data_IF_218197146953
#
_entry.id   IF_218197146953
#
_cell.length_a   1.000
_cell.length_b   1.000
_cell.length_c   1.000
_cell.angle_alpha   90.00
_cell.angle_beta   90.00
_cell.angle_gamma   90.00
#
_symmetry.space_group_name_H-M   'P 1'
#
loop_
_entity.id
_entity.type
_entity.pdbx_description
1 polymer ?
#
# COMPACT_ATOMS: atom_id res chain seq x y z
N UNK A 1 -23.57 3.04 3.82
CA UNK A 1 -22.76 2.49 3.11
C UNK A 1 -21.54 2.19 3.74
N UNK A 2 -21.45 0.83 3.36
CA UNK A 2 -20.46 0.24 4.24
C UNK A 2 -18.63 0.82 3.66
N UNK A 3 -18.20 1.04 4.79
CA UNK A 3 -16.71 2.45 4.49
C UNK A 3 -15.51 1.18 4.56
N UNK A 4 -16.02 0.27 5.03
CA UNK A 4 -14.78 -1.24 4.72
C UNK A 4 -14.97 -1.95 3.57
N UNK A 5 -16.00 -1.85 2.45
CA UNK A 5 -15.85 -2.80 1.47
C UNK A 5 -14.27 -2.93 0.48
N UNK A 6 -13.59 -4.31 0.84
CA UNK A 6 -12.41 -4.67 0.01
C UNK A 6 -13.22 -4.57 -1.23
N UNK A 7 -11.95 -4.04 -1.62
CA UNK A 7 -12.25 -4.14 -3.16
C UNK A 7 -10.87 -4.39 -3.78
N UNK A 8 -10.07 -4.88 -3.36
CA UNK A 8 -8.66 -5.43 -3.68
C UNK A 8 -8.71 -7.19 -3.27
N UNK A 9 -7.64 -8.19 -4.39
CA UNK A 9 -7.52 -9.08 -4.17
C UNK A 9 -6.45 -9.04 -2.90
N UNK A 10 -6.82 -10.44 -2.19
CA UNK A 10 -5.67 -10.92 -1.37
C UNK A 10 -4.53 -10.79 -1.77
N UNK A 11 -3.97 -11.47 -2.84
CA UNK A 11 -2.84 -11.14 -3.80
C UNK A 11 -2.31 -10.02 -3.81
N UNK A 12 -2.92 -8.88 -4.25
CA UNK A 12 -2.50 -7.62 -4.36
C UNK A 12 -2.29 -6.97 -2.98
N UNK A 13 -3.09 -7.52 -2.14
CA UNK A 13 -2.98 -6.83 -0.81
C UNK A 13 -1.36 -7.33 0.24
N UNK A 14 -1.11 -8.71 -0.42
CA UNK A 14 -0.15 -9.34 -0.01
C UNK A 14 1.27 -8.89 -0.46
N UNK A 15 0.95 -8.22 -2.14
CA UNK A 15 2.04 -7.50 -2.77
C UNK A 15 2.43 -6.42 -2.00
N UNK A 16 1.10 -5.40 -1.97
CA UNK A 16 1.47 -4.48 -0.89
C UNK A 16 2.10 -4.24 0.22
N UNK A 17 1.35 -5.65 0.94
CA UNK A 17 2.54 -5.18 2.53
C UNK A 17 4.15 -5.60 2.31
N UNK A 18 4.42 -6.41 1.37
CA UNK A 18 5.93 -6.99 1.44
C UNK A 18 6.18 -5.68 0.50
N UNK A 19 5.79 -5.06 -0.22
CA UNK A 19 6.47 -4.03 -0.68
C UNK A 19 6.61 -3.38 0.35
N UNK A 20 5.68 -2.69 0.98
CA UNK A 20 5.97 -1.66 2.03
C UNK A 20 6.90 -2.32 3.50
N UNK A 21 7.27 -3.50 3.47
CA UNK A 21 8.02 -4.18 4.52
C UNK A 21 9.60 -3.79 4.21
N UNK A 22 9.55 -3.80 2.97
CA UNK A 22 11.07 -3.58 2.36
C UNK A 22 11.55 -2.17 1.57
N UNK A 23 10.47 -1.45 1.51
CA UNK A 23 10.85 0.14 1.45
C UNK A 23 10.77 1.10 2.63
N UNK A 24 9.97 0.65 3.73
CA UNK A 24 10.22 1.93 5.02
C UNK A 24 11.48 1.14 5.54
N UNK A 25 12.14 0.29 5.99
CA UNK A 25 13.72 0.05 6.27
C UNK A 25 14.73 1.26 5.59
N UNK A 26 14.81 1.17 4.49
CA UNK A 26 15.48 2.53 3.50
C UNK A 26 16.33 2.94 3.70
N UNK A 27 15.55 4.23 4.69
CA UNK A 27 16.45 5.30 5.13
C UNK A 27 17.04 4.50 6.56
N UNK A 28 16.82 3.67 7.13
CA UNK A 28 18.09 2.91 8.00
C UNK A 28 19.51 2.35 7.07
N UNK A 29 19.19 1.86 5.88
CA UNK A 29 20.20 0.92 5.47
C UNK A 29 20.82 1.40 4.67
N UNK A 30 20.34 2.74 3.82
CA UNK A 30 20.74 3.97 2.60
C UNK A 30 21.14 5.15 3.53
N UNK A 31 21.12 5.51 4.71
CA UNK A 31 21.13 6.68 5.27
C UNK A 31 20.10 7.62 5.10
N UNK A 32 20.15 8.78 5.77
CA UNK A 32 18.99 10.17 5.60
C UNK A 32 19.52 11.06 4.39
N UNK A 33 19.15 10.18 3.52
CA UNK A 33 19.12 10.60 2.16
C UNK A 33 17.54 10.71 1.75
N UNK A 34 17.66 12.26 0.51
CA UNK A 34 16.01 12.68 0.18
C UNK A 34 15.49 11.59 -0.57
N UNK A 35 16.24 10.57 -1.10
CA UNK A 35 15.23 9.23 -1.68
C UNK A 35 14.97 8.55 -0.78
N UNK A 36 15.87 8.34 0.28
CA UNK A 36 15.62 7.03 1.06
C UNK A 36 14.53 7.48 2.10
N UNK A 37 14.02 8.46 2.05
CA UNK A 37 12.96 9.36 2.86
C UNK A 37 11.64 9.05 1.95
N UNK A 38 11.75 9.79 0.74
CA UNK A 38 10.44 9.53 -0.05
C UNK A 38 10.16 8.08 0.03
N UNK A 39 10.90 7.06 -0.55
CA UNK A 39 10.84 5.32 -0.23
C UNK A 39 9.96 4.93 0.68
N UNK A 40 10.38 5.92 2.24
CA UNK A 40 10.00 5.21 3.40
C UNK A 40 8.41 5.72 3.59
N UNK A 41 8.61 6.67 2.97
CA UNK A 41 7.01 7.50 2.67
C UNK A 41 5.87 6.72 1.57
N UNK A 42 6.52 6.55 0.68
CA UNK A 42 5.92 5.25 -0.21
C UNK A 42 5.46 4.42 0.24
N UNK A 43 6.93 3.62 1.61
CA UNK A 43 6.57 2.37 1.47
C UNK A 43 4.92 2.31 2.71
N UNK A 44 5.01 3.67 3.75
CA UNK A 44 4.11 3.81 4.94
C UNK A 44 2.71 3.42 4.00
N UNK A 45 2.59 4.92 3.15
CA UNK A 45 1.11 4.57 2.07
C UNK A 45 1.03 3.13 1.60
N UNK A 46 1.88 2.93 1.62
CA UNK A 46 1.64 0.93 0.97
C UNK A 46 1.30 0.25 1.89
N UNK A 47 1.94 0.36 3.01
CA UNK A 47 1.16 -0.34 4.23
C UNK A 47 -0.08 -0.04 4.47
N UNK A 48 -0.55 1.39 4.56
CA UNK A 48 -1.73 1.90 5.18
C UNK A 48 -3.18 1.07 4.17
N UNK A 49 -2.31 0.93 2.99
CA UNK A 49 -3.45 0.64 1.72
C UNK A 49 -3.30 -1.31 1.88
N UNK A 50 -2.65 -2.21 2.02
CA UNK A 50 -2.57 -3.33 2.60
C UNK A 50 -3.56 -3.84 3.97
N UNK A 51 -3.06 -3.20 4.84
CA UNK A 51 -4.08 -3.00 6.04
C UNK A 51 -5.54 -2.90 5.73
N UNK A 52 -5.96 -1.86 5.19
CA UNK A 52 -7.24 -1.16 5.14
C UNK A 52 -7.96 -1.97 4.06
N UNK A 53 -7.26 -2.38 3.21
CA UNK A 53 -7.97 -3.30 2.06
C UNK A 53 -8.69 -2.53 0.61
N UNK A 54 -8.86 -0.81 1.33
CA UNK A 54 -9.55 0.29 0.14
C UNK A 54 -8.18 0.53 -0.19
N UNK A 55 -7.60 -0.18 -1.42
CA UNK A 55 -6.94 1.34 -2.53
C UNK A 55 -8.06 2.58 -2.88
N UNK A 56 -8.06 3.21 -2.64
CA UNK A 56 -9.09 4.60 -2.50
C UNK A 56 -9.40 4.93 -4.15
N UNK A 57 -7.72 4.64 -4.62
CA UNK A 57 -7.58 5.33 -5.75
C UNK A 57 -8.63 4.35 -7.29
N UNK A 58 -8.18 2.27 -6.73
CA UNK A 58 -9.50 1.75 -7.52
C UNK A 58 -11.13 2.21 -6.69
N UNK A 59 -11.16 2.61 -6.09
CA UNK A 59 -12.61 2.92 -5.84
C UNK A 59 -13.15 4.39 -6.21
N UNK A 60 -12.01 5.80 -6.89
CA UNK A 60 -12.13 6.50 -7.44
C UNK A 60 -12.64 6.47 -9.19
N UNK A 61 -11.86 4.91 -9.38
CA UNK A 61 -12.08 4.48 -10.89
C UNK A 61 -12.95 3.74 -10.87
N UNK A 62 -13.60 3.14 -9.93
CA UNK A 62 -14.58 2.40 -9.60
C UNK A 62 -14.63 0.83 -10.19
N UNK A 63 -12.83 0.63 -10.12
CA UNK A 63 -12.32 -0.87 -10.70
C UNK A 63 -12.63 -1.51 -9.14
N UNK A 64 -13.19 -2.89 -9.69
CA UNK A 64 -13.01 -4.08 -8.07
C UNK A 64 -12.49 -5.30 -8.43
N UNK A 65 -11.30 -5.31 -8.47
CA UNK A 65 -10.09 -6.47 -8.77
C UNK A 65 -10.71 -7.66 -7.71
N UNK A 66 -11.43 -7.25 -6.60
CA UNK A 66 -12.11 -8.46 -6.06
C UNK A 66 -12.92 -9.16 -6.68
N UNK A 67 -13.29 -10.25 -7.79
CA UNK A 67 -14.79 -11.02 -7.41
C UNK A 67 -14.99 -11.25 -6.61
N UNK A 68 -16.37 -10.87 -6.28
CA UNK A 68 -17.58 -11.55 -5.65
C UNK A 68 -17.64 -12.73 -5.85
#
# INVERSE_FOLDING_TARGET
MTLFTTNQNNSERVLRFILSVILIPAPIVFKYDPFSIVQAIVGGILLFNSISGICVIYRFFGAKTCKL
#
